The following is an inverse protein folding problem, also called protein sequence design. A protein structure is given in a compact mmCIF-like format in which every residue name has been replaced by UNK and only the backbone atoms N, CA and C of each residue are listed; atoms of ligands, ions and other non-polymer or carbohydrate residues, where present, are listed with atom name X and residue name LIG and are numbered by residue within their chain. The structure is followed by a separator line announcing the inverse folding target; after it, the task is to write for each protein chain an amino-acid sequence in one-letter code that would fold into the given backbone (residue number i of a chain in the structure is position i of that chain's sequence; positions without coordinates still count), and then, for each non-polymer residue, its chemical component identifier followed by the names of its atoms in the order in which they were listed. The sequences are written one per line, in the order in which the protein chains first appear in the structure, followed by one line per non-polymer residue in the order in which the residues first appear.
data_IF_530871207743
#
_entry.id   IF_530871207743
#
_cell.length_a   1.000
_cell.length_b   1.000
_cell.length_c   1.000
_cell.angle_alpha   90.00
_cell.angle_beta   90.00
_cell.angle_gamma   90.00
#
_symmetry.space_group_name_H-M   'P 1'
#
loop_
_entity.id
_entity.type
_entity.pdbx_description
1 polymer ?
#
# COMPACT_ATOMS: atom_id res chain seq x y z
N UNK A 1 -14.27 15.87 0.02
CA UNK A 1 -14.22 15.43 -0.89
C UNK A 1 -12.68 15.55 -1.66
N UNK A 2 -12.06 16.83 -0.70
CA UNK A 2 -10.18 16.78 -0.86
C UNK A 2 -9.57 15.73 0.15
N UNK A 3 -10.42 14.88 0.75
CA UNK A 3 -9.60 13.93 1.92
C UNK A 3 -9.28 12.49 1.17
N UNK A 4 -10.07 12.05 0.45
CA UNK A 4 -9.88 11.26 -0.32
C UNK A 4 -8.66 10.99 -1.54
N UNK A 5 -8.60 12.55 -2.28
CA UNK A 5 -6.94 12.36 -2.95
C UNK A 5 -5.83 13.17 -1.82
N UNK A 6 -6.09 13.70 -0.61
CA UNK A 6 -4.98 13.55 0.34
C UNK A 6 -4.22 12.13 0.78
N UNK A 7 -5.70 11.97 1.04
CA UNK A 7 -5.43 10.58 1.86
C UNK A 7 -4.46 9.34 0.87
N UNK A 8 -5.21 9.25 -0.61
CA UNK A 8 -4.28 8.36 -1.89
C UNK A 8 -2.88 8.82 -1.44
N UNK A 9 -2.57 10.34 -1.44
CA UNK A 9 -1.25 10.95 -2.06
C UNK A 9 -0.44 10.59 -0.82
N UNK A 10 -0.84 10.66 0.27
CA UNK A 10 -0.24 10.67 1.65
C UNK A 10 0.29 8.96 1.43
N UNK A 11 -0.60 8.05 1.36
CA UNK A 11 -0.54 6.69 1.30
C UNK A 11 0.51 5.96 0.28
N UNK A 12 0.73 6.60 -0.88
CA UNK A 12 1.48 6.58 -1.59
C UNK A 12 2.74 6.93 -1.86
N UNK A 13 3.29 8.19 -1.08
CA UNK A 13 4.33 8.84 -0.76
C UNK A 13 5.20 7.75 0.71
N UNK A 14 3.78 7.42 1.04
CA UNK A 14 4.44 6.55 2.90
C UNK A 14 4.74 5.79 1.98
N UNK A 15 4.17 5.33 1.25
CA UNK A 15 4.40 3.45 0.84
C UNK A 15 5.76 3.53 -0.31
N UNK A 16 6.27 4.63 -0.79
CA UNK A 16 7.19 4.71 -1.45
C UNK A 16 8.70 4.96 -0.80
N UNK A 17 8.55 5.84 0.80
CA UNK A 17 9.68 5.69 1.74
C UNK A 17 9.66 4.43 2.15
N UNK A 18 8.59 3.70 2.62
CA UNK A 18 8.79 2.24 3.04
C UNK A 18 9.42 1.37 1.93
N UNK A 19 9.11 1.48 0.64
CA UNK A 19 9.68 0.94 -0.26
C UNK A 19 11.28 1.52 -0.54
N UNK A 20 11.88 2.62 -0.58
CA UNK A 20 13.09 2.73 -0.28
C UNK A 20 13.86 2.34 0.74
N UNK A 21 13.25 1.87 2.24
CA UNK A 21 14.05 1.59 3.41
C UNK A 21 13.98 0.29 3.16
N UNK A 22 13.11 -0.66 2.80
CA UNK A 22 13.00 -1.90 2.47
C UNK A 22 14.45 -2.32 1.02
N UNK A 23 14.28 -2.00 -0.01
CA UNK A 23 15.39 -1.59 -0.55
C UNK A 23 16.48 -1.61 -0.52
N UNK A 24 17.00 -0.50 0.43
CA UNK A 24 18.32 -0.47 1.19
C UNK A 24 19.00 -1.40 1.72
N UNK A 25 17.75 -1.79 2.89
CA UNK A 25 18.02 -3.10 3.73
C UNK A 25 18.09 -4.48 3.43
N UNK A 26 16.95 -4.94 1.97
CA UNK A 26 17.11 -5.75 0.98
C UNK A 26 18.90 -5.52 0.55
N UNK A 27 18.64 -4.59 -0.20
CA UNK A 27 20.68 -4.78 -0.98
C UNK A 27 21.55 -5.07 -0.25
N UNK A 28 21.42 -4.05 1.21
CA UNK A 28 22.86 -4.77 2.19
C UNK A 28 22.65 -5.97 2.63
N UNK A 29 22.31 -6.73 2.80
CA UNK A 29 22.06 -7.95 3.43
C UNK A 29 22.26 -8.87 2.22
N UNK A 30 21.63 -8.54 1.32
CA UNK A 30 22.59 -9.65 -0.07
C UNK A 30 23.99 -9.49 -0.58
N UNK A 31 24.38 -8.26 -0.11
CA UNK A 31 25.77 -7.99 -0.50
C UNK A 31 26.83 -8.76 0.61
N UNK A 32 26.20 -9.00 2.01
CA UNK A 32 27.04 -9.63 2.87
C UNK A 32 26.34 -11.24 2.93
N UNK A 33 25.60 -11.64 2.01
CA UNK A 33 25.00 -12.64 1.88
C UNK A 33 25.78 -14.35 0.96
N UNK A 34 26.72 -13.27 0.04
CA UNK A 34 27.12 -14.34 -0.95
C UNK A 34 27.99 -16.03 -0.68
N UNK A 35 28.19 -15.95 0.97
CA UNK A 35 28.68 -17.43 1.13
C UNK A 35 27.95 -18.15 1.74
N UNK A 36 27.15 -17.55 2.62
CA UNK A 36 26.56 -18.60 3.78
C UNK A 36 24.81 -19.08 3.86
N UNK A 37 24.25 -18.38 3.09
CA UNK A 37 23.03 -19.13 3.29
C UNK A 37 21.67 -19.42 2.37
N UNK A 38 21.71 -20.00 1.43
CA UNK A 38 20.60 -20.23 0.32
C UNK A 38 18.88 -20.16 0.43
N UNK A 39 19.07 -20.42 1.63
CA UNK A 39 17.74 -20.29 2.14
C UNK A 39 17.22 -18.53 2.60
N UNK A 40 18.07 -17.64 2.52
CA UNK A 40 17.95 -16.38 2.88
C UNK A 40 17.55 -15.97 1.45
N UNK A 41 18.58 -15.94 0.93
CA UNK A 41 18.31 -15.58 -0.81
C UNK A 41 17.42 -15.36 -1.74
N UNK A 42 15.88 -16.57 -1.28
CA UNK A 42 15.10 -16.43 -1.99
C UNK A 42 14.07 -15.43 -1.56
N UNK A 43 14.16 -14.84 0.16
CA UNK A 43 13.36 -14.19 0.85
C UNK A 43 13.80 -12.74 0.28
N UNK A 44 14.82 -12.23 0.78
CA UNK A 44 15.98 -11.27 0.23
C UNK A 44 15.60 -10.35 -1.68
N UNK A 45 15.59 -11.68 -2.55
CA UNK A 45 14.72 -11.26 -3.48
C UNK A 45 13.67 -10.71 -3.67
N UNK A 46 12.48 -11.33 -2.97
CA UNK A 46 11.03 -11.36 -2.83
C UNK A 46 10.88 -9.50 -2.24
N UNK A 47 11.63 -9.43 -1.08
CA UNK A 47 12.01 -7.80 -0.83
C UNK A 47 12.38 -6.69 -1.80
N UNK A 48 13.15 -7.25 -2.58
CA UNK A 48 14.06 -6.44 -4.00
C UNK A 48 13.02 -6.24 -4.76
N UNK A 49 11.92 -7.35 -4.95
CA UNK A 49 11.40 -6.96 -6.24
C UNK A 49 10.14 -6.12 -5.80
N UNK A 50 9.45 -6.68 -4.72
CA UNK A 50 8.37 -5.66 -4.27
C UNK A 50 8.77 -4.51 -3.79
N UNK A 51 10.05 -4.00 -3.49
CA UNK A 51 9.82 -2.67 -3.34
C UNK A 51 9.81 -1.79 -4.82
N UNK A 52 11.20 -2.95 -5.69
CA UNK A 52 11.18 -2.32 -6.91
C UNK A 52 10.00 -1.60 -8.03
N UNK A 53 9.26 -3.21 -7.77
CA UNK A 53 7.84 -3.17 -8.38
C UNK A 53 6.94 -1.85 -7.80
N UNK A 54 7.19 -1.50 -6.64
CA UNK A 54 6.89 -0.46 -5.89
C UNK A 54 7.17 0.71 -6.18
N UNK A 55 7.96 1.08 -6.19
CA UNK A 55 9.03 2.53 -6.81
C UNK A 55 8.56 2.52 -8.28
N UNK A 56 8.73 1.22 -8.98
CA UNK A 56 8.38 1.75 -10.53
C UNK A 56 6.95 1.83 -10.79
N UNK A 57 6.10 1.19 -10.42
CA UNK A 57 4.56 1.75 -10.65
C UNK A 57 3.77 2.55 -10.02
N UNK A 58 4.01 2.63 -8.61
CA UNK A 58 3.35 3.60 -8.34
C UNK A 58 3.65 5.20 -8.85
N UNK A 59 4.83 5.51 -8.66
CA UNK A 59 4.77 6.54 -9.99
C UNK A 59 4.59 6.66 -11.12
N UNK A 60 3.90 5.96 -11.66
CA UNK A 60 3.79 5.45 -13.47
C UNK A 60 2.36 5.91 -13.13
N UNK A 61 1.42 5.34 -11.77
CA UNK A 61 0.01 5.68 -11.76
C UNK A 61 -0.08 7.32 -11.48
N UNK A 62 0.55 7.59 -10.64
CA UNK A 62 0.17 8.96 -10.00
C UNK A 62 0.60 10.16 -11.40
N UNK A 63 1.78 9.66 -11.91
CA UNK A 63 2.22 10.20 -13.26
C UNK A 63 1.34 10.40 -14.37
N UNK A 64 1.12 9.38 -14.67
CA UNK A 64 -0.58 9.27 -15.77
C UNK A 64 -1.59 10.18 -15.68
N UNK A 65 -1.85 10.20 -13.94
CA UNK A 65 -3.13 10.75 -13.85
C UNK A 65 -2.90 12.40 -13.64
N UNK A 66 -1.50 12.97 -13.57
CA UNK A 66 -1.19 14.37 -13.91
C UNK A 66 -0.93 14.41 -14.95
N UNK A 67 -0.63 13.48 -16.06
CA UNK A 67 -0.49 14.45 -17.45
C UNK A 67 -2.08 14.11 -18.33
N UNK A 68 -2.99 13.00 -17.91
CA UNK A 68 -4.21 12.98 -18.57
C UNK A 68 -5.29 13.06 -17.89
N UNK A 69 -6.41 13.59 -17.66
CA UNK A 69 -7.56 13.61 -16.79
C UNK A 69 -8.15 12.17 -17.91
N UNK A 70 -8.64 11.40 -17.56
CA UNK A 70 -9.42 10.33 -18.47
C UNK A 70 -8.71 9.18 -18.83
N UNK A 71 -7.69 9.04 -18.32
CA UNK A 71 -6.73 7.73 -18.87
C UNK A 71 -7.21 6.44 -18.32
N UNK A 72 -7.18 5.36 -19.27
CA UNK A 72 -7.74 4.16 -18.75
C UNK A 72 -7.18 3.26 -17.06
N UNK A 73 -5.83 4.06 -16.69
CA UNK A 73 -4.99 3.75 -15.67
C UNK A 73 -5.91 4.24 -14.46
N UNK A 74 -6.66 5.19 -14.62
CA UNK A 74 -7.54 6.02 -13.30
C UNK A 74 -9.00 4.98 -12.74
N UNK A 75 -9.19 4.18 -13.71
CA UNK A 75 -9.90 3.47 -13.60
C UNK A 75 -10.09 3.03 -12.08
N UNK A 76 -10.92 2.25 -11.44
CA UNK A 76 -11.31 2.08 -10.44
C UNK A 76 -11.00 0.81 -9.72
N UNK A 77 -10.81 -0.01 -11.48
CA UNK A 77 -11.10 -1.36 -11.30
C UNK A 77 -9.70 -1.54 -11.33
N UNK A 78 -8.94 -1.19 -11.88
CA UNK A 78 -7.56 -1.49 -12.15
C UNK A 78 -6.57 -1.16 -11.04
N UNK A 79 -7.12 0.13 -10.34
CA UNK A 79 -6.49 0.65 -9.02
C UNK A 79 -6.42 -0.46 -7.90
N UNK A 80 -8.13 -1.06 -7.88
CA UNK A 80 -8.23 -1.78 -7.24
C UNK A 80 -7.57 -3.11 -7.16
N UNK A 81 -7.03 -3.64 -8.00
CA UNK A 81 -7.07 -4.85 -9.11
C UNK A 81 -4.95 -4.93 -8.47
N UNK A 82 -4.77 -3.75 -9.00
CA UNK A 82 -3.05 -3.70 -8.62
C UNK A 82 -2.76 -3.52 -7.64
N UNK A 83 -3.74 -2.69 -6.92
CA UNK A 83 -3.64 -2.44 -5.02
C UNK A 83 -3.94 -3.75 -4.32
N UNK A 84 -4.49 -4.35 -4.76
CA UNK A 84 -4.68 -6.07 -4.21
C UNK A 84 -3.43 -6.36 -4.75
N UNK A 85 -2.71 -6.96 -5.38
CA UNK A 85 -1.46 -7.20 -5.68
C UNK A 85 -0.50 -7.08 -5.05
N UNK A 86 -0.42 -5.69 -4.82
CA UNK A 86 0.86 -4.62 -4.34
C UNK A 86 0.46 -5.70 -2.69
N UNK A 87 -0.83 -5.35 -2.60
CA UNK A 87 -0.86 -5.58 -0.99
C UNK A 87 -0.85 -7.08 -0.58
N UNK A 88 -0.71 -8.06 -0.61
CA UNK A 88 -0.58 -9.61 -1.09
C UNK A 88 1.22 -9.42 -1.12
N UNK A 89 1.79 -8.95 -1.95
CA UNK A 89 3.22 -9.01 -2.32
C UNK A 89 4.54 -8.25 -0.77
N UNK A 90 3.77 -6.76 -0.72
CA UNK A 90 3.85 -6.37 1.33
C UNK A 90 3.53 -7.23 2.10
N UNK A 91 2.49 -8.20 2.30
CA UNK A 91 2.14 -9.09 3.29
C UNK A 91 3.28 -10.34 2.97
N UNK A 92 3.58 -11.23 1.75
CA UNK A 92 4.30 -11.87 1.93
C UNK A 92 5.94 -11.46 2.22
N UNK A 93 6.59 -9.88 1.30
CA UNK A 93 7.33 -9.74 2.30
C UNK A 93 7.90 -9.59 3.27
N UNK A 94 6.65 -8.94 4.30
CA UNK A 94 7.01 -9.44 5.87
C UNK A 94 6.71 -10.26 6.32
N UNK A 95 6.06 -10.85 6.13
CA UNK A 95 5.69 -12.45 6.44
C UNK A 95 6.83 -13.34 6.25
N UNK A 96 7.83 -13.06 5.67
CA UNK A 96 8.87 -13.62 5.09
C UNK A 96 10.34 -13.11 5.81
N UNK A 97 10.07 -12.15 6.36
CA UNK A 97 11.12 -12.01 7.21
C UNK A 97 10.84 -12.12 8.48
N UNK A 98 9.66 -12.23 8.89
CA UNK A 98 9.56 -12.33 10.39
C UNK A 98 8.75 -13.83 10.66
N UNK A 99 9.52 -15.09 9.19
CA UNK A 99 9.16 -16.62 9.09
C UNK A 99 9.51 -16.82 10.82
N UNK A 100 7.90 -16.81 11.60
CA UNK A 100 8.38 -16.48 13.30
C UNK A 100 8.68 -18.09 13.88
N UNK A 101 8.90 -19.37 12.44
CA UNK A 101 9.68 -20.36 13.05
C UNK A 101 11.02 -20.74 13.52
N UNK A 102 11.92 -20.20 12.48
CA UNK A 102 13.06 -20.19 12.79
C UNK A 102 13.56 -18.52 13.52
N UNK A 103 13.38 -17.68 13.05
CA UNK A 103 13.76 -16.65 14.04
C UNK A 103 13.28 -16.99 15.56
N UNK A 104 12.61 -17.84 16.17
CA UNK A 104 12.10 -18.12 17.18
C UNK A 104 12.99 -19.17 18.19
N UNK A 105 13.34 -20.07 16.55
CA UNK A 105 13.90 -21.65 16.97
C UNK A 105 15.47 -20.96 17.16
N UNK A 106 16.08 -20.46 16.38
CA UNK A 106 17.19 -20.07 16.01
C UNK A 106 17.72 -19.41 17.03
N UNK A 107 16.62 -18.21 17.23
CA UNK A 107 16.59 -16.62 17.87
C UNK A 107 16.05 -16.64 19.18
N UNK A 108 15.60 -17.99 20.49
CA UNK A 108 14.59 -17.75 21.09
C UNK A 108 14.57 -16.38 21.93
N UNK A 109 15.89 -15.89 22.24
CA UNK A 109 16.42 -15.05 23.13
C UNK A 109 16.20 -13.27 22.39
N UNK A 110 15.70 -13.26 21.09
CA UNK A 110 15.66 -12.02 20.25
C UNK A 110 16.91 -11.22 20.04
N UNK A 111 17.16 -10.19 19.30
CA UNK A 111 18.18 -9.86 18.73
C UNK A 111 19.50 -9.08 19.71
N UNK A 112 19.26 -8.64 20.87
CA UNK A 112 19.69 -7.89 22.15
C UNK A 112 20.33 -9.06 22.72
N UNK A 113 19.57 -10.47 22.82
CA UNK A 113 20.17 -11.83 23.53
C UNK A 113 21.15 -12.24 22.80
N UNK A 114 20.85 -12.56 21.78
CA UNK A 114 22.13 -13.19 20.32
C UNK A 114 22.78 -12.69 20.72
N UNK A 115 23.62 -11.37 20.95
CA UNK A 115 24.95 -11.35 20.84
C UNK A 115 25.87 -11.71 22.01
N UNK A 116 25.58 -11.95 23.45
CA UNK A 116 25.43 -12.48 24.38
C UNK A 116 25.65 -13.82 24.78
N UNK A 117 25.07 -14.32 23.71
CA UNK A 117 24.70 -16.04 23.53
C UNK A 117 26.38 -16.25 22.32
N UNK A 118 26.14 -15.83 21.18
CA UNK A 118 27.32 -15.76 20.41
C UNK A 118 28.51 -15.68 20.38
N UNK A 119 28.82 -14.84 21.58
CA UNK A 119 30.36 -14.51 21.69
C UNK A 119 30.64 -15.78 22.61
N UNK A 120 30.16 -16.69 23.31
CA UNK A 120 30.72 -17.90 23.85
C UNK A 120 30.84 -18.95 22.66
N UNK A 121 30.48 -18.95 21.51
CA UNK A 121 30.50 -20.03 20.32
C UNK A 121 31.06 -19.59 18.81
N UNK A 122 30.98 -18.58 19.18
CA UNK A 122 31.67 -18.43 17.72
C UNK A 122 32.64 -16.66 17.78
N UNK A 123 33.37 -16.64 16.91
CA UNK A 123 34.27 -15.46 16.62
C UNK A 123 33.69 -14.54 16.94
N UNK A 124 33.92 -13.18 17.47
CA UNK A 124 33.07 -11.89 17.65
C UNK A 124 32.93 -11.34 16.45
N UNK A 125 33.20 -11.33 15.56
CA UNK A 125 33.11 -10.79 14.45
C UNK A 125 31.86 -11.59 13.53
N UNK A 126 31.86 -12.73 13.11
CA UNK A 126 30.97 -13.25 12.91
C UNK A 126 29.44 -12.93 13.85
N UNK A 127 29.86 -12.97 15.36
CA UNK A 127 28.86 -12.58 16.23
C UNK A 127 27.68 -11.31 15.81
N UNK A 128 28.51 -10.26 15.43
CA UNK A 128 28.46 -8.58 15.33
C UNK A 128 27.84 -8.49 14.23
N UNK A 129 28.30 -9.49 12.91
CA UNK A 129 27.45 -9.41 11.76
C UNK A 129 25.65 -10.22 11.91
N UNK A 130 25.90 -11.01 12.86
CA UNK A 130 24.38 -11.82 12.72
C UNK A 130 23.62 -10.67 13.72
N UNK A 131 24.30 -9.82 14.74
CA UNK A 131 23.37 -9.12 15.15
C UNK A 131 22.84 -8.49 14.78
N UNK A 132 23.63 -7.92 13.39
CA UNK A 132 23.24 -6.66 12.50
C UNK A 132 22.27 -6.75 11.51
N UNK A 133 22.51 -8.31 10.98
CA UNK A 133 21.93 -8.68 9.57
C UNK A 133 20.34 -9.07 10.43
N UNK A 134 20.55 -9.69 12.12
CA UNK A 134 18.82 -9.80 13.05
C UNK A 134 18.04 -8.59 13.43
N UNK A 135 18.84 -7.09 13.17
CA UNK A 135 18.15 -5.96 13.68
C UNK A 135 17.40 -5.44 12.09
N UNK A 136 18.55 -5.89 11.26
CA UNK A 136 17.75 -4.81 9.78
C UNK A 136 16.66 -5.84 8.80
N UNK A 137 16.56 -7.33 9.33
CA UNK A 137 15.22 -8.04 8.63
C UNK A 137 14.43 -7.75 10.09
N UNK A 138 14.27 -7.79 11.27
CA UNK A 138 13.81 -7.35 12.00
C UNK A 138 12.72 -5.63 11.38
N UNK A 139 13.77 -4.85 11.09
CA UNK A 139 13.20 -3.77 10.34
C UNK A 139 12.40 -3.84 9.39
N UNK A 140 12.74 -4.41 8.48
CA UNK A 140 12.21 -4.94 6.90
C UNK A 140 10.72 -5.43 7.46
N UNK A 141 10.32 -6.30 7.98
CA UNK A 141 9.61 -6.80 8.64
C UNK A 141 8.68 -5.72 9.13
N UNK A 142 8.74 -4.71 10.14
CA UNK A 142 8.20 -3.77 10.81
C UNK A 142 7.71 -3.14 9.52
N UNK A 143 8.45 -2.35 8.45
CA UNK A 143 8.27 -1.08 7.54
C UNK A 143 7.43 -2.30 6.33
N UNK A 144 7.61 -3.81 6.16
CA UNK A 144 7.02 -4.20 5.42
C UNK A 144 5.12 -4.99 6.19
N UNK A 145 4.68 -4.96 7.12
CA UNK A 145 3.97 -4.55 7.99
C UNK A 145 3.04 -3.42 7.88
N UNK A 146 4.01 -2.46 7.66
CA UNK A 146 3.33 -0.83 8.04
C UNK A 146 3.28 -0.49 6.41
N UNK A 147 3.55 -0.89 5.41
CA UNK A 147 3.40 -0.74 4.06
C UNK A 147 2.15 -1.83 3.86
N UNK A 148 1.67 -3.20 3.89
CA UNK A 148 0.92 -4.07 4.41
C UNK A 148 -0.72 -3.26 4.68
N UNK A 149 -0.39 -2.50 5.93
CA UNK A 149 -1.47 -1.90 6.75
C UNK A 149 -2.25 -0.75 5.90
N UNK A 150 -1.34 -0.05 5.41
CA UNK A 150 -1.63 1.23 4.88
C UNK A 150 -2.19 0.83 3.10
N UNK A 151 -1.84 -0.54 2.44
CA UNK A 151 -2.41 -0.48 1.79
C UNK A 151 -4.02 -1.45 2.11
N UNK A 152 -3.79 -2.15 3.19
CA UNK A 152 -5.18 -2.68 3.47
C UNK A 152 -6.25 -1.53 3.37
N UNK A 153 -5.88 -0.38 4.56
CA UNK A 153 -6.89 0.55 4.25
C UNK A 153 -7.19 1.36 3.54
N UNK A 154 -6.47 1.73 2.60
CA UNK A 154 -6.90 2.21 1.17
C UNK A 154 -7.38 0.97 0.41
N UNK A 155 -7.20 0.07 -0.11
CA UNK A 155 -8.01 -1.03 -0.90
C UNK A 155 -9.42 -1.39 0.43
N UNK A 156 -9.62 -1.38 0.98
CA UNK A 156 -10.68 -1.47 1.96
C UNK A 156 -11.77 -0.10 1.80
N UNK A 157 -11.41 0.85 1.75
CA UNK A 157 -11.56 2.34 1.61
C UNK A 157 -12.72 2.52 -0.16
N UNK A 158 -11.68 1.99 -0.90
CA UNK A 158 -11.76 2.56 -2.22
C UNK A 158 -12.90 1.30 -2.58
N UNK A 159 -12.69 0.09 -2.04
CA UNK A 159 -13.99 -1.13 -2.31
C UNK A 159 -15.39 -0.57 -1.46
N UNK A 160 -15.34 -0.15 -0.68
CA UNK A 160 -16.43 0.41 0.40
C UNK A 160 -17.04 1.54 -0.69
N UNK A 161 -16.58 2.69 -1.21
CA UNK A 161 -16.96 3.44 -1.58
C UNK A 161 -17.82 3.32 -3.20
N UNK A 162 -16.78 2.26 -3.62
CA UNK A 162 -17.18 1.79 -5.24
C UNK A 162 -18.21 0.91 -5.31
N UNK A 163 -18.64 0.01 -3.85
CA UNK A 163 -19.52 -0.74 -3.89
C UNK A 163 -20.82 0.17 -3.63
N UNK A 164 -20.92 1.28 -2.64
CA UNK A 164 -21.83 2.64 -1.91
C UNK A 164 -22.25 3.17 -3.62
N UNK A 165 -21.39 3.56 -4.24
CA UNK A 165 -21.48 4.22 -5.09
C UNK A 165 -21.95 3.74 -6.56
N UNK A 166 -22.10 2.08 -6.75
CA UNK A 166 -22.67 1.35 -7.48
C UNK A 166 -24.04 0.97 -7.33
N UNK A 167 -24.79 0.70 -5.81
CA UNK A 167 -25.37 0.36 -4.93
C UNK A 167 -26.83 1.77 -5.22
N UNK A 168 -26.19 2.90 -5.52
CA UNK A 168 -26.87 3.94 -5.41
C UNK A 168 -27.80 4.18 -7.16
N UNK A 169 -26.80 3.11 -7.72
CA UNK A 169 -27.47 2.81 -9.39
C UNK A 169 -26.47 4.00 -10.37
N UNK A 170 -25.43 4.26 -10.20
CA UNK A 170 -24.51 4.37 -11.17
C UNK A 170 -23.44 3.14 -11.52
N UNK A 171 -23.97 2.33 -12.47
CA UNK A 171 -23.36 1.36 -12.74
C UNK A 171 -22.22 1.63 -13.78
N UNK A 172 -21.72 2.98 -14.10
CA UNK A 172 -20.57 3.91 -14.68
C UNK A 172 -19.33 3.81 -13.24
N UNK A 173 -19.59 3.79 -12.53
CA UNK A 173 -18.74 3.86 -10.83
C UNK A 173 -17.42 3.12 -11.62
N UNK A 174 -17.64 1.59 -11.52
CA UNK A 174 -16.03 0.99 -12.12
C UNK A 174 -15.01 1.41 -12.95
N UNK A 175 -15.55 2.02 -14.09
CA UNK A 175 -15.26 2.76 -15.37
C UNK A 175 -14.76 4.42 -15.06
N UNK A 176 -15.58 5.00 -14.13
CA UNK A 176 -15.33 6.25 -13.87
C UNK A 176 -13.44 6.38 -13.10
N UNK A 177 -13.01 7.53 -13.15
CA UNK A 177 -12.00 7.90 -12.61
C UNK A 177 -12.28 8.35 -11.14
N UNK A 178 -11.30 7.53 -10.21
CA UNK A 178 -11.75 7.99 -8.88
C UNK A 178 -11.86 10.14 -8.93
N UNK A 179 -10.96 10.44 -9.68
CA UNK A 179 -11.18 11.68 -9.51
C UNK A 179 -12.99 12.55 -9.83
N UNK A 180 -13.53 12.07 -10.25
CA UNK A 180 -14.79 12.24 -11.48
C UNK A 180 -16.17 11.83 -10.98
N UNK A 181 -15.80 10.94 -9.59
CA UNK A 181 -16.50 10.55 -8.41
C UNK A 181 -17.07 11.86 -7.66
N UNK A 182 -15.69 12.71 -7.48
CA UNK A 182 -16.25 14.58 -7.03
C UNK A 182 -17.23 15.27 -7.59
N UNK A 183 -17.31 15.04 -8.80
CA UNK A 183 -17.73 15.84 -9.89
C UNK A 183 -19.68 15.08 -10.09
N UNK A 184 -19.49 13.84 -9.45
CA UNK A 184 -20.82 13.05 -9.38
C UNK A 184 -22.16 13.89 -8.63
N UNK A 185 -21.52 13.95 -7.52
CA UNK A 185 -22.09 14.48 -5.96
C UNK A 185 -22.26 15.54 -6.25
N UNK A 186 -21.59 16.87 -6.78
CA UNK A 186 -21.97 18.31 -7.04
C UNK A 186 -23.37 18.53 -8.07
N UNK A 187 -23.39 16.94 -9.60
CA UNK A 187 -23.80 17.23 -10.10
C UNK A 187 -25.87 16.57 -9.66
N UNK A 188 -25.41 16.07 -8.75
CA UNK A 188 -27.12 15.71 -8.04
C UNK A 188 -27.60 16.58 -7.26
N UNK A 189 -26.30 17.26 -6.30
CA UNK A 189 -26.98 18.26 -4.86
C UNK A 189 -27.38 19.11 -6.32
N UNK A 190 -27.14 19.89 -7.24
CA UNK A 190 -27.23 20.96 -8.34
C UNK A 190 -29.13 20.29 -8.90
N UNK A 191 -28.97 19.19 -9.36
CA UNK A 191 -30.63 18.43 -9.98
C UNK A 191 -31.10 18.43 -8.87
N UNK A 192 -31.24 18.13 -7.74
CA UNK A 192 -32.23 18.23 -6.62
C UNK A 192 -32.31 19.29 -6.19
N UNK A 193 -31.40 20.30 -6.47
CA UNK A 193 -32.08 22.07 -5.98
C UNK A 193 -33.13 22.64 -7.19
N UNK A 194 -32.87 21.83 -8.22
CA UNK A 194 -33.68 22.55 -9.87
C UNK A 194 -34.86 21.83 -9.68
N UNK A 195 -35.22 20.68 -8.58
CA UNK A 195 -36.30 19.96 -8.66
C UNK A 195 -37.33 21.03 -7.72
N UNK A 196 -37.12 21.35 -6.35
CA UNK A 196 -37.82 21.82 -5.67
C UNK A 196 -37.98 23.24 -5.59
N UNK A 197 -37.60 23.70 -6.78
CA UNK A 197 -38.16 25.46 -7.17
C UNK A 197 -39.02 25.39 -8.62
N UNK A 198 -39.30 24.36 -8.48
CA UNK A 198 -40.11 24.14 -9.98
C UNK A 198 -41.73 23.45 -9.35
N UNK A 199 -41.98 23.51 -8.39
CA UNK A 199 -42.79 23.00 -7.82
C UNK A 199 -43.54 23.91 -6.56
N UNK A 200 -43.25 25.06 -6.25
CA UNK A 200 -43.08 26.22 -5.57
C UNK A 200 -44.64 27.22 -6.32
N UNK A 201 -44.09 26.78 -7.65
CA UNK A 201 -44.68 27.77 -8.76
C UNK A 201 -45.85 27.87 -9.40
N UNK A 202 -46.46 26.23 -9.27
CA UNK A 202 -47.88 25.82 -9.30
C UNK A 202 -48.94 26.03 -8.64
N UNK A 203 -48.81 27.06 -7.47
CA UNK A 203 -49.75 27.04 -6.31
C UNK A 203 -50.36 28.52 -6.69
N UNK A 204 -50.40 29.02 -7.35
CA UNK A 204 -50.55 31.18 -7.30
C UNK A 204 -51.71 31.08 -8.36
N UNK A 205 -52.14 30.57 -9.72
CA UNK A 205 -52.78 30.86 -10.73
C UNK A 205 -54.57 30.15 -10.53
N UNK A 206 -54.96 30.46 -9.65
CA UNK A 206 -56.52 29.78 -9.63
C UNK A 206 -57.39 30.64 -8.74
N UNK A 207 -57.81 31.63 -8.61
CA UNK A 207 -58.37 32.17 -7.97
C UNK A 207 -58.72 33.62 -8.58
N UNK A 208 -59.67 33.98 -9.73
CA UNK A 208 -60.61 34.25 -9.87
C UNK A 208 -61.24 34.65 -11.21
#
# INVERSE_FOLDING_TARGET
MAFASTFRLGALVALILCSLVVLGLSAHLTSESEEAFHLIDAFEGLGIATAAITIATVPLMVGVELTRKGAFTSMVVVELTWLGILWVLWLATASGADTIQFFNLAFPLGCDRLHQVAEIELPRSAADELTAACRETQAVAAFGFLGWIILMFYWVFLLIVSITAASHGNSQVWFSSVHDMNAYDSKEASMSQTHNMGTMQSHHTQQV
#
